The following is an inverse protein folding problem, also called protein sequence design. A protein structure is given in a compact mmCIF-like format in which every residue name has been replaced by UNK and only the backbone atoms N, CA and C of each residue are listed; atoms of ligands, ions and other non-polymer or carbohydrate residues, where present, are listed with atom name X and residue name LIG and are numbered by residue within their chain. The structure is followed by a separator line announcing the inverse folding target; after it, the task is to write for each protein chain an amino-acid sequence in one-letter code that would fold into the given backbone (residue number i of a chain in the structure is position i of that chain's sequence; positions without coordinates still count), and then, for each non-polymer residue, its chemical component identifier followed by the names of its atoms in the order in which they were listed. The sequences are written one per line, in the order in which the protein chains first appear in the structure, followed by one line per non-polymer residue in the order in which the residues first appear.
data_IF_994185073210
#
_entry.id   IF_994185073210
#
_cell.length_a   1.000
_cell.length_b   1.000
_cell.length_c   1.000
_cell.angle_alpha   90.00
_cell.angle_beta   90.00
_cell.angle_gamma   90.00
#
_symmetry.space_group_name_H-M   'P 1'
#
loop_
_entity.id
_entity.type
_entity.pdbx_description
1 polymer ?
#
# COMPACT_ATOMS: atom_id res chain seq x y z
N UNK A 1 19.41 -4.26 -22.23
CA UNK A 1 19.03 -3.79 -21.56
C UNK A 1 17.77 -3.00 -21.71
N UNK A 2 16.24 -3.80 -21.32
CA UNK A 2 14.91 -3.37 -22.00
C UNK A 2 14.59 -1.95 -21.83
N UNK A 3 14.16 -1.15 -22.95
CA UNK A 3 13.33 0.16 -22.14
C UNK A 3 12.18 0.10 -21.65
N UNK A 4 11.70 -1.50 -21.18
CA UNK A 4 10.79 -1.46 -19.95
C UNK A 4 11.44 -1.27 -18.41
N UNK A 5 12.87 -1.71 -18.42
CA UNK A 5 13.40 -1.64 -16.55
C UNK A 5 13.54 0.33 -16.64
N UNK A 6 13.65 1.04 -17.69
CA UNK A 6 13.92 2.52 -17.74
C UNK A 6 12.31 3.03 -17.01
N UNK A 7 11.38 2.38 -17.73
CA UNK A 7 10.18 2.69 -17.57
C UNK A 7 9.69 2.70 -15.39
N UNK A 8 9.94 1.80 -15.08
CA UNK A 8 9.54 1.58 -13.57
C UNK A 8 10.34 2.51 -12.74
N UNK A 9 11.54 3.19 -12.97
CA UNK A 9 12.46 3.61 -12.40
C UNK A 9 11.92 5.74 -12.47
N UNK A 10 11.60 5.89 -13.75
CA UNK A 10 11.49 6.98 -14.35
C UNK A 10 10.84 7.59 -13.34
N UNK A 11 11.56 8.71 -12.14
CA UNK A 11 10.24 10.10 -11.72
C UNK A 11 9.46 10.94 -12.51
N UNK A 12 8.56 10.34 -11.82
CA UNK A 12 7.48 11.60 -12.88
C UNK A 12 8.74 12.75 -12.40
N UNK A 13 8.04 13.81 -13.39
CA UNK A 13 8.84 15.10 -12.74
C UNK A 13 7.91 15.87 -11.74
N UNK A 14 8.20 15.33 -10.58
CA UNK A 14 7.65 16.04 -10.15
C UNK A 14 7.46 17.73 -9.83
N UNK A 15 6.52 18.10 -10.01
CA UNK A 15 5.87 19.92 -10.15
C UNK A 15 6.14 20.38 -8.98
N UNK A 16 6.82 21.71 -9.55
CA UNK A 16 7.63 22.17 -8.03
C UNK A 16 5.90 22.65 -6.79
N UNK A 17 6.70 21.55 -5.80
CA UNK A 17 5.51 21.84 -5.11
C UNK A 17 5.04 22.75 -4.14
N UNK A 18 3.44 22.77 -4.75
CA UNK A 18 2.50 23.90 -3.87
C UNK A 18 2.07 22.74 -2.92
N UNK A 19 1.82 22.84 -1.93
CA UNK A 19 0.62 22.41 -0.79
C UNK A 19 -0.51 22.09 -1.68
N UNK A 20 -1.02 21.13 -2.16
CA UNK A 20 -2.23 21.27 -2.89
C UNK A 20 -3.91 21.53 -1.59
N UNK A 21 -5.08 22.25 -2.24
CA UNK A 21 -6.09 22.04 -1.56
C UNK A 21 -6.65 20.58 -2.10
N UNK A 22 -6.14 19.56 -1.37
CA UNK A 22 -7.03 18.53 -1.68
C UNK A 22 -6.70 17.79 -0.67
N UNK A 23 -6.90 17.80 0.71
CA UNK A 23 -7.15 17.28 1.47
C UNK A 23 -8.58 16.84 2.19
N UNK A 24 -9.11 15.77 2.43
CA UNK A 24 -10.47 15.28 2.98
C UNK A 24 -10.21 13.78 3.55
N UNK A 25 -10.95 14.42 4.66
CA UNK A 25 -11.26 13.02 5.83
C UNK A 25 -13.36 12.71 5.75
N UNK A 26 -12.77 11.58 4.72
CA UNK A 26 -14.60 10.98 4.79
C UNK A 26 -14.44 9.80 6.29
N UNK A 27 -13.29 9.90 6.74
CA UNK A 27 -13.27 9.16 8.03
C UNK A 27 -12.42 9.55 9.10
N UNK A 28 -11.74 8.35 9.59
CA UNK A 28 -10.66 8.59 10.68
C UNK A 28 -9.22 8.97 10.10
N UNK A 29 -8.76 8.69 8.71
CA UNK A 29 -7.42 9.15 7.89
C UNK A 29 -7.91 10.45 7.42
N UNK A 30 -6.72 11.22 7.32
CA UNK A 30 -6.66 12.13 6.16
C UNK A 30 -5.96 11.24 4.81
N UNK A 31 -7.24 11.67 3.61
CA UNK A 31 -7.05 11.18 2.07
C UNK A 31 -6.19 12.31 1.27
N UNK A 32 -5.76 12.56 0.03
CA UNK A 32 -4.75 13.17 -0.52
C UNK A 32 -5.24 13.22 -2.02
N UNK A 33 -5.86 13.85 -2.47
CA UNK A 33 -6.30 14.26 -3.69
C UNK A 33 -5.55 15.03 -4.84
N UNK A 34 -4.63 14.65 -5.08
CA UNK A 34 -3.47 15.79 -5.21
C UNK A 34 -3.47 15.16 -7.19
N UNK A 35 -4.03 14.90 -7.83
CA UNK A 35 -3.72 14.30 -9.67
C UNK A 35 -2.44 13.72 -9.37
N UNK A 36 -1.48 13.71 -10.59
CA UNK A 36 -0.49 12.96 -10.78
C UNK A 36 0.68 13.13 -9.80
N UNK A 37 0.31 12.97 -8.41
CA UNK A 37 1.40 12.69 -7.74
C UNK A 37 1.28 11.43 -6.85
N UNK A 38 3.00 10.93 -7.17
CA UNK A 38 2.97 10.09 -6.22
C UNK A 38 2.94 9.60 -4.69
N UNK A 39 2.17 8.66 -4.39
CA UNK A 39 1.62 8.44 -3.25
C UNK A 39 1.66 7.00 -2.59
N UNK A 40 2.31 6.62 -1.79
CA UNK A 40 2.38 5.87 -0.71
C UNK A 40 1.32 5.54 -0.28
N UNK A 41 0.59 4.11 -0.30
CA UNK A 41 -1.03 3.11 0.11
C UNK A 41 -0.82 2.04 0.60
N UNK A 42 -0.96 2.45 2.08
CA UNK A 42 -1.36 0.57 3.00
C UNK A 42 -3.15 0.49 2.83
N UNK A 43 -3.65 -0.61 2.78
CA UNK A 43 -4.51 -0.97 2.57
C UNK A 43 -4.34 -2.33 3.44
N UNK A 44 -5.16 -3.15 4.45
CA UNK A 44 -5.21 -4.04 5.44
C UNK A 44 -5.85 -4.98 5.22
N UNK A 45 -6.36 -6.40 6.04
CA UNK A 45 -7.24 -6.93 6.22
C UNK A 45 -8.03 -6.63 7.23
N UNK A 46 -9.29 -7.23 7.16
CA UNK A 46 -10.05 -6.27 8.33
C UNK A 46 -10.09 -7.03 9.82
N UNK A 47 -9.34 -8.02 9.84
CA UNK A 47 -8.94 -8.52 11.14
C UNK A 47 -7.50 -8.21 11.39
N UNK A 48 -7.00 -7.93 10.68
CA UNK A 48 -5.63 -7.67 10.36
C UNK A 48 -5.11 -6.49 12.50
N UNK A 49 -6.26 -5.75 12.56
CA UNK A 49 -6.08 -4.91 13.99
C UNK A 49 -7.33 -4.43 14.07
N UNK A 50 -7.75 -5.16 15.49
CA UNK A 50 -8.71 -4.80 16.05
C UNK A 50 -9.24 -3.13 16.19
N UNK A 51 -10.39 -2.79 16.60
CA UNK A 51 -10.66 -1.91 16.57
C UNK A 51 -10.33 -0.94 17.64
N UNK A 52 -10.99 -1.56 18.55
CA UNK A 52 -10.52 -1.17 20.22
C UNK A 52 -8.96 -0.77 20.35
N UNK A 53 -8.31 -1.84 19.89
CA UNK A 53 -6.68 -1.24 20.32
C UNK A 53 -6.44 -0.27 19.17
N UNK A 54 -6.76 0.06 18.33
CA UNK A 54 -6.63 1.24 17.37
C UNK A 54 -7.61 2.28 18.07
N UNK A 55 -8.28 2.56 18.48
CA UNK A 55 -8.97 3.75 19.33
C UNK A 55 -8.30 3.67 20.78
N UNK A 56 -7.79 3.24 21.03
CA UNK A 56 -7.01 2.86 22.59
C UNK A 56 -5.62 3.18 22.35
N UNK A 57 -4.72 3.24 20.98
CA UNK A 57 -3.72 4.02 20.86
C UNK A 57 -3.94 5.51 20.70
N UNK A 58 -5.15 5.63 20.14
CA UNK A 58 -5.44 6.96 19.60
C UNK A 58 -5.59 7.87 20.65
N UNK A 59 -6.41 7.48 21.60
CA UNK A 59 -6.74 8.14 23.45
C UNK A 59 -5.65 7.74 23.80
N UNK A 60 -4.24 7.55 23.90
CA UNK A 60 -3.20 7.70 24.95
C UNK A 60 -2.46 8.49 23.52
N UNK A 61 -2.72 8.56 22.35
CA UNK A 61 -1.53 10.05 21.71
C UNK A 61 -2.20 10.89 21.74
N UNK A 62 -3.82 11.31 22.07
CA UNK A 62 -4.33 12.40 22.78
C UNK A 62 -4.07 13.07 24.08
N UNK A 63 -3.89 12.26 24.85
CA UNK A 63 -3.57 12.28 26.84
C UNK A 63 -2.19 12.66 26.37
N UNK A 64 -1.57 11.97 25.75
CA UNK A 64 -0.10 12.52 26.36
C UNK A 64 0.23 13.99 25.29
N UNK A 65 -0.16 15.15 24.83
CA UNK A 65 -0.65 15.95 24.18
C UNK A 65 0.54 15.90 22.97
N UNK A 66 0.71 14.77 22.33
CA UNK A 66 1.22 14.30 21.42
C UNK A 66 0.35 13.66 20.58
N UNK A 67 -0.51 14.40 19.89
CA UNK A 67 -1.24 13.61 19.13
C UNK A 67 -0.36 13.78 17.69
N UNK A 68 0.01 12.62 17.12
CA UNK A 68 0.86 13.10 15.73
C UNK A 68 0.72 11.76 15.17
N UNK A 69 -0.03 11.51 13.85
CA UNK A 69 -0.72 10.62 13.19
C UNK A 69 0.91 9.90 12.72
N UNK A 70 1.50 10.62 12.60
CA UNK A 70 3.05 10.27 11.88
C UNK A 70 3.26 8.53 13.04
N UNK A 71 3.01 8.75 14.49
CA UNK A 71 3.18 8.24 15.86
C UNK A 71 2.22 6.82 15.61
N UNK A 72 0.65 7.10 15.25
CA UNK A 72 -0.32 6.52 15.35
C UNK A 72 0.15 5.84 13.90
N UNK A 73 0.51 5.98 12.63
CA UNK A 73 0.95 5.33 12.11
C UNK A 73 2.03 4.41 12.51
N UNK A 74 3.33 4.58 12.90
CA UNK A 74 4.13 3.77 13.09
C UNK A 74 3.53 2.70 13.99
N UNK A 75 3.01 2.77 14.78
CA UNK A 75 2.09 1.79 16.22
C UNK A 75 1.25 0.57 14.88
N UNK A 76 0.57 1.01 14.20
CA UNK A 76 -0.36 0.37 13.45
C UNK A 76 0.85 -0.50 12.10
N UNK A 77 1.92 0.23 11.60
CA UNK A 77 2.77 -0.50 10.76
C UNK A 77 3.30 -1.71 11.56
N UNK A 78 3.95 -1.31 12.98
CA UNK A 78 4.97 -2.35 13.69
C UNK A 78 3.86 -3.52 14.15
N UNK A 79 2.74 -3.19 14.35
CA UNK A 79 1.92 -4.24 14.50
C UNK A 79 1.31 -5.51 13.17
N UNK A 80 1.06 -4.55 12.23
CA UNK A 80 1.05 -5.41 10.69
C UNK A 80 2.42 -6.22 10.41
N UNK A 81 3.17 -5.69 10.73
CA UNK A 81 4.51 -6.63 10.49
C UNK A 81 4.47 -7.67 11.20
N UNK A 82 4.03 -7.63 12.55
CA UNK A 82 4.10 -8.99 13.48
C UNK A 82 3.20 -10.05 12.83
N UNK A 83 1.87 -9.66 11.97
CA UNK A 83 1.42 -10.73 11.54
C UNK A 83 0.21 -11.36 11.98
N UNK A 84 -0.45 -10.41 12.69
CA UNK A 84 -1.51 -10.63 13.64
C UNK A 84 -2.99 -10.34 12.45
N UNK A 85 -4.12 -11.31 12.75
CA UNK A 85 -4.90 -12.23 12.07
C UNK A 85 -5.12 -12.89 11.43
N UNK A 86 -6.01 -13.59 10.31
CA UNK A 86 -5.97 -15.12 9.87
C UNK A 86 -5.28 -14.66 8.12
N UNK A 87 -4.38 -13.79 8.51
CA UNK A 87 -3.11 -14.05 7.22
C UNK A 87 -3.51 -14.35 6.07
N UNK A 88 -4.93 -14.03 5.55
CA UNK A 88 -5.36 -14.62 4.77
C UNK A 88 -4.78 -14.53 3.16
N UNK A 89 -3.43 -13.38 2.91
CA UNK A 89 -2.57 -13.24 1.68
C UNK A 89 -1.08 -13.94 2.20
N UNK A 90 -1.23 -15.35 2.47
CA UNK A 90 -0.22 -16.39 2.77
C UNK A 90 -0.54 -17.05 1.92
N UNK A 91 -1.65 -16.93 1.75
CA UNK A 91 -2.27 -17.61 0.71
C UNK A 91 -1.36 -17.43 -0.97
N UNK A 92 -0.83 -18.02 -1.47
CA UNK A 92 -0.25 -17.98 -2.83
C UNK A 92 -1.13 -17.42 -3.70
N UNK A 93 -2.33 -18.04 -3.94
CA UNK A 93 -3.37 -17.53 -5.41
C UNK A 93 -4.35 -16.44 -4.70
N UNK A 94 -4.10 -16.10 -3.45
CA UNK A 94 -4.63 -15.09 -3.00
C UNK A 94 -3.85 -13.68 -3.36
N UNK A 95 -2.46 -13.81 -2.80
CA UNK A 95 -1.63 -13.21 -3.08
C UNK A 95 -1.27 -12.90 -4.54
N UNK A 96 -1.20 -13.69 -5.56
CA UNK A 96 -1.31 -13.93 -6.62
C UNK A 96 -2.31 -13.03 -7.17
N UNK A 97 -3.16 -13.51 -6.82
CA UNK A 97 -4.57 -12.64 -7.76
C UNK A 97 -4.61 -10.95 -7.12
N UNK A 98 -4.14 -10.78 -6.21
CA UNK A 98 -3.93 -9.46 -5.63
C UNK A 98 -2.60 -8.63 -6.26
N UNK A 99 -1.46 -9.53 -6.57
CA UNK A 99 -0.32 -8.63 -7.19
C UNK A 99 -0.52 -8.85 -8.79
N UNK A 100 -1.83 -9.00 -9.54
CA UNK A 100 -2.08 -9.19 -10.67
C UNK A 100 -3.39 -8.17 -11.39
N UNK A 101 -4.01 -7.94 -9.59
CA UNK A 101 -5.06 -6.71 -9.73
C UNK A 101 -4.15 -5.60 -10.19
N UNK A 102 -2.98 -5.27 -9.28
CA UNK A 102 -2.15 -4.24 -9.14
C UNK A 102 -1.09 -3.91 -10.61
N UNK A 103 -0.97 -5.26 -11.18
CA UNK A 103 -0.57 -4.95 -12.43
C UNK A 103 -1.20 -4.86 -13.55
N UNK A 104 -2.72 -5.09 -13.33
CA UNK A 104 -3.45 -4.92 -14.56
C UNK A 104 -4.04 -3.42 -15.25
N UNK A 105 -3.99 -2.41 -13.93
CA UNK A 105 -4.18 -1.43 -14.44
C UNK A 105 -2.74 -0.48 -14.75
N UNK A 106 -1.76 -1.06 -14.65
CA UNK A 106 -0.22 -0.08 -14.67
C UNK A 106 -0.53 0.22 -15.98
N UNK A 107 -0.21 1.78 -16.18
CA UNK A 107 0.33 2.42 -17.14
C UNK A 107 -0.84 2.71 -17.86
N UNK A 108 -2.18 2.19 -17.44
CA UNK A 108 -3.57 2.56 -17.62
C UNK A 108 -4.20 3.74 -16.42
N UNK A 109 -4.26 3.71 -15.64
CA UNK A 109 -5.25 4.43 -14.53
C UNK A 109 -4.27 4.85 -13.68
N UNK A 110 -2.72 4.29 -13.35
CA UNK A 110 -1.72 4.52 -12.58
C UNK A 110 -0.56 4.43 -13.61
N UNK A 111 0.87 4.61 -12.99
CA UNK A 111 2.06 3.92 -12.82
C UNK A 111 2.30 3.44 -11.45
N UNK A 112 2.47 1.78 -11.32
CA UNK A 112 2.72 1.46 -10.20
C UNK A 112 4.64 1.26 -9.98
N UNK A 113 4.89 1.90 -8.66
CA UNK A 113 6.43 2.30 -9.00
C UNK A 113 7.04 1.00 -8.06
N UNK A 114 6.44 0.47 -6.75
CA UNK A 114 6.89 -0.31 -6.21
C UNK A 114 5.39 -0.94 -5.11
N UNK A 115 5.49 -2.06 -4.82
CA UNK A 115 4.48 -3.01 -4.36
C UNK A 115 5.04 -4.00 -3.50
N UNK A 116 4.39 -4.49 -2.60
CA UNK A 116 4.11 -5.93 -1.59
C UNK A 116 3.43 -6.48 -1.14
N UNK A 117 3.19 -7.65 -1.31
CA UNK A 117 2.23 -7.88 -0.35
C UNK A 117 2.12 -9.10 0.39
N UNK A 118 2.37 -8.39 1.66
CA UNK A 118 2.01 -9.00 3.38
C UNK A 118 1.23 -9.74 3.59
N UNK A 119 1.32 -11.02 4.39
CA UNK A 119 0.36 -11.60 5.17
C UNK A 119 -0.85 -11.44 5.60
N UNK A 120 -1.28 -10.08 5.45
CA UNK A 120 -2.40 -9.19 6.30
C UNK A 120 -2.39 -7.87 5.93
N UNK A 121 -1.46 -7.23 4.89
CA UNK A 121 -1.59 -6.20 4.18
C UNK A 121 -1.05 -5.86 3.22
N UNK A 122 -0.88 -4.77 2.34
CA UNK A 122 -0.55 -4.85 1.00
C UNK A 122 -0.05 -2.87 1.19
N UNK A 123 1.38 -2.91 0.71
CA UNK A 123 2.35 -1.91 0.43
C UNK A 123 1.93 -1.35 -0.98
N UNK A 124 1.56 -0.34 -1.44
CA UNK A 124 2.34 -0.12 -3.04
C UNK A 124 2.85 1.42 -2.90
N UNK A 125 3.31 1.98 -4.03
CA UNK A 125 3.64 3.37 -4.32
C UNK A 125 3.06 3.57 -5.39
N UNK A 126 2.05 4.58 -6.13
CA UNK A 126 1.60 4.70 -7.30
C UNK A 126 1.53 5.94 -7.48
N UNK A 127 1.39 6.35 -8.53
CA UNK A 127 1.35 7.67 -9.08
C UNK A 127 0.16 7.33 -9.89
N UNK A 128 -1.23 8.41 -9.31
CA UNK A 128 -2.46 8.17 -10.47
C UNK A 128 -2.22 8.75 -11.92
N UNK A 129 -2.87 8.36 -13.03
CA UNK A 129 -2.59 8.90 -14.00
C UNK A 129 -3.85 10.60 -14.33
N UNK A 130 -3.41 10.67 -15.28
CA UNK A 130 -4.47 12.35 -15.48
C UNK A 130 -5.76 11.98 -15.33
N UNK A 131 -6.82 12.69 -14.66
CA UNK A 131 -8.26 12.44 -14.68
C UNK A 131 -8.31 11.20 -13.51
N UNK A 132 -7.48 10.58 -13.38
CA UNK A 132 -7.95 9.58 -11.85
C UNK A 132 -8.11 9.89 -10.97
N UNK A 133 -8.88 9.73 -10.19
CA UNK A 133 -9.43 9.77 -8.69
C UNK A 133 -8.52 8.55 -7.86
N UNK A 134 -7.99 8.46 -7.01
CA UNK A 134 -7.20 7.66 -6.11
C UNK A 134 -8.15 6.91 -5.18
N UNK A 135 -9.20 7.62 -4.33
CA UNK A 135 -10.42 6.96 -3.84
C UNK A 135 -10.98 5.59 -5.07
N UNK A 136 -11.53 6.20 -6.11
CA UNK A 136 -11.91 5.16 -7.29
C UNK A 136 -11.30 4.49 -7.50
N UNK A 137 -9.62 4.57 -7.64
CA UNK A 137 -8.96 3.24 -7.96
C UNK A 137 -9.23 2.60 -6.62
N UNK A 138 -8.54 2.69 -5.73
CA UNK A 138 -9.15 2.03 -4.31
C UNK A 138 -9.76 1.07 -3.98
N UNK A 139 -11.08 1.91 -4.22
CA UNK A 139 -12.67 1.28 -4.17
C UNK A 139 -12.46 0.04 -4.84
N UNK A 140 -12.15 0.32 -6.39
CA UNK A 140 -12.18 -1.04 -8.01
C UNK A 140 -11.32 -1.81 -7.06
N UNK A 141 -10.26 -1.69 -6.63
CA UNK A 141 -9.33 -2.73 -6.45
C UNK A 141 -9.36 -3.51 -5.39
N UNK A 142 -9.81 -2.93 -4.30
CA UNK A 142 -10.32 -4.03 -3.14
C UNK A 142 -11.60 -4.46 -3.38
N UNK A 143 -12.45 -3.84 -3.70
CA UNK A 143 -14.06 -4.55 -4.25
C UNK A 143 -13.37 -5.20 -5.12
N UNK A 144 -12.62 -6.09 -5.76
CA UNK A 144 -12.44 -6.94 -7.07
C UNK A 144 -11.86 -8.16 -6.48
N UNK A 145 -10.55 -7.47 -5.53
CA UNK A 145 -9.64 -8.51 -5.11
C UNK A 145 -10.51 -8.98 -3.86
N UNK A 146 -11.46 -8.27 -3.03
CA UNK A 146 -11.69 -9.14 -2.04
C UNK A 146 -12.78 -10.50 -2.37
N UNK A 147 -13.59 -10.22 -3.68
CA UNK A 147 -14.19 -10.74 -4.52
C UNK A 147 -13.50 -12.02 -4.58
N UNK A 148 -12.65 -11.80 -5.31
CA UNK A 148 -12.01 -13.10 -5.85
C UNK A 148 -11.15 -13.77 -4.33
N UNK A 149 -10.58 -12.85 -3.75
CA UNK A 149 -9.84 -13.41 -2.56
C UNK A 149 -11.10 -14.44 -1.55
N UNK A 150 -12.15 -13.83 -1.40
CA UNK A 150 -13.14 -14.49 -1.03
C UNK A 150 -13.35 -15.96 -1.74
N UNK A 151 -13.84 -15.67 -2.99
CA UNK A 151 -14.14 -17.16 -3.69
C UNK A 151 -12.86 -18.28 -3.63
N UNK A 152 -11.63 -17.72 -3.96
CA UNK A 152 -10.54 -18.81 -3.55
C UNK A 152 -10.22 -19.24 -2.20
N UNK A 153 -10.84 -18.53 -0.98
CA UNK A 153 -10.49 -19.53 -0.32
C UNK A 153 -12.06 -19.43 0.38
N UNK A 154 -13.07 -19.99 -0.11
CA UNK A 154 -14.29 -20.30 0.32
C UNK A 154 -14.75 -19.30 1.30
N UNK A 155 -14.73 -18.26 1.48
CA UNK A 155 -14.92 -17.26 2.66
C UNK A 155 -16.03 -16.73 2.05
N UNK A 156 -17.09 -15.50 2.74
CA UNK A 156 -17.91 -14.62 3.01
C UNK A 156 -17.69 -13.40 3.62
N UNK A 157 -18.15 -11.97 3.24
CA UNK A 157 -17.96 -11.04 4.22
C UNK A 157 -16.77 -10.23 3.91
N UNK A 158 -16.76 -9.23 4.96
CA UNK A 158 -15.38 -8.33 4.60
C UNK A 158 -13.71 -8.56 4.42
N UNK A 159 -13.50 -8.48 3.23
CA UNK A 159 -11.99 -8.71 3.54
C UNK A 159 -10.96 -7.71 3.72
N UNK A 160 -11.33 -6.71 3.30
CA UNK A 160 -10.23 -5.32 3.38
C UNK A 160 -11.07 -4.30 4.67
N UNK A 161 -10.21 -3.66 5.09
CA UNK A 161 -10.72 -2.82 6.11
C UNK A 161 -11.25 -1.12 5.42
N UNK A 162 -12.05 -1.07 5.72
CA UNK A 162 -12.80 0.17 4.68
C UNK A 162 -11.64 1.28 4.48
N UNK A 163 -10.69 1.51 5.56
CA UNK A 163 -9.87 2.92 4.89
C UNK A 163 -8.45 2.05 4.78
N UNK A 164 -7.46 3.35 4.03
CA UNK A 164 -6.66 2.77 3.68
C UNK A 164 -6.17 4.27 4.22
N UNK A 165 -4.40 3.53 3.95
CA UNK A 165 -3.60 5.21 4.46
C UNK A 165 -2.98 5.61 2.94
N UNK A 166 -2.75 6.53 3.39
CA UNK A 166 -2.26 7.30 1.49
C UNK A 166 -1.19 8.64 2.25
N UNK A 167 0.00 8.04 2.30
CA UNK A 167 0.68 9.68 2.05
C UNK A 167 1.40 9.79 0.76
N UNK A 168 1.36 11.22 0.41
CA UNK A 168 1.99 11.44 -0.91
C UNK A 168 3.56 11.84 -0.64
N UNK A 169 4.30 12.24 -2.04
CA UNK A 169 5.63 11.62 -1.85
C UNK A 169 6.40 13.32 -1.78
N UNK A 170 7.10 13.97 -1.32
CA UNK A 170 7.40 15.26 -1.20
C UNK A 170 8.26 15.63 -2.38
N UNK A 171 9.69 14.22 -2.57
CA UNK A 171 10.50 14.65 -3.42
C UNK A 171 11.14 13.23 -3.64
N UNK A 172 12.52 13.49 -4.34
CA UNK A 172 13.56 12.17 -4.83
C UNK A 172 13.49 11.36 -3.94
N UNK A 173 14.61 12.00 -2.83
CA UNK A 173 15.11 11.03 -1.67
C UNK A 173 13.46 10.57 -0.81
N UNK A 174 12.47 10.80 -0.41
CA UNK A 174 11.47 10.56 -0.28
C UNK A 174 11.15 9.25 -0.70
N UNK A 175 10.91 9.70 -2.35
CA UNK A 175 10.59 8.75 -3.34
C UNK A 175 11.34 6.99 -3.14
N UNK A 176 12.71 7.15 -3.63
CA UNK A 176 13.69 6.25 -3.05
C UNK A 176 13.67 5.48 -1.41
N UNK A 177 13.19 6.36 -0.64
CA UNK A 177 13.10 5.80 0.59
C UNK A 177 11.92 4.93 0.63
N UNK A 178 10.59 5.54 0.12
CA UNK A 178 9.62 4.63 0.25
C UNK A 178 9.61 3.33 -0.68
N UNK A 179 9.91 3.57 -1.66
CA UNK A 179 10.72 2.18 -2.09
C UNK A 179 11.35 1.61 -1.75
N UNK A 180 12.45 1.85 -1.03
CA UNK A 180 13.18 0.59 -0.48
C UNK A 180 12.52 0.32 0.59
N UNK A 181 11.60 1.21 1.18
CA UNK A 181 10.88 0.66 2.81
C UNK A 181 9.61 -0.48 2.45
N UNK A 182 9.05 -0.34 1.09
CA UNK A 182 8.39 -1.71 0.53
C UNK A 182 8.77 -2.60 0.42
N UNK A 183 9.88 -2.28 -0.35
CA UNK A 183 10.65 -3.72 -1.01
C UNK A 183 11.48 -4.63 0.46
N UNK A 184 12.19 -3.43 1.30
CA UNK A 184 12.48 -4.09 2.45
C UNK A 184 11.06 -4.89 3.38
N UNK A 185 10.15 -4.49 3.52
CA UNK A 185 9.15 -5.11 4.40
C UNK A 185 8.76 -6.71 4.72
N UNK A 186 9.29 -7.42 3.83
CA UNK A 186 9.61 -8.70 4.13
C UNK A 186 10.29 -9.50 4.73
N UNK A 187 11.75 -8.37 4.09
CA UNK A 187 13.19 -8.72 5.68
C UNK A 187 12.83 -8.17 6.95
N UNK A 188 12.66 -7.14 6.87
CA UNK A 188 12.11 -6.50 8.45
C UNK A 188 10.76 -7.37 9.08
N UNK A 189 9.73 -8.26 8.72
CA UNK A 189 9.07 -8.83 9.16
C UNK A 189 9.65 -10.44 9.60
N UNK A 190 11.24 -10.90 8.77
CA UNK A 190 11.53 -12.01 9.00
C UNK A 190 10.78 -12.79 8.14
N UNK A 191 10.08 -12.67 7.19
CA UNK A 191 9.52 -13.68 6.03
C UNK A 191 10.53 -13.94 5.14
N UNK A 192 11.94 -13.32 4.54
CA UNK A 192 13.03 -13.43 3.81
C UNK A 192 13.93 -12.95 3.95
N UNK A 193 15.22 -13.35 3.46
CA UNK A 193 16.67 -12.84 3.76
C UNK A 193 16.40 -11.41 3.03
N UNK A 194 16.16 -11.27 1.95
CA UNK A 194 16.71 -10.34 0.68
C UNK A 194 15.04 -10.06 0.16
N UNK A 195 15.14 -8.53 0.02
CA UNK A 195 13.56 -8.68 -1.15
C UNK A 195 13.31 -9.11 -1.75
N UNK A 196 14.38 -9.48 -2.93
CA UNK A 196 13.59 -9.99 -4.00
C UNK A 196 13.79 -11.48 -3.74
N UNK A 197 13.83 -12.14 -2.64
CA UNK A 197 13.57 -13.30 -2.37
C UNK A 197 11.77 -13.73 -2.02
N UNK A 198 11.36 -12.59 -1.74
CA UNK A 198 9.67 -12.60 -1.96
C UNK A 198 8.98 -12.54 -2.63
N UNK A 199 8.12 -13.27 -3.03
CA UNK A 199 7.56 -13.65 -4.65
C UNK A 199 6.46 -12.54 -4.74
N UNK A 200 6.04 -11.94 -4.04
CA UNK A 200 5.04 -10.71 -4.52
C UNK A 200 4.79 -9.63 -4.45
N UNK A 201 6.07 -9.27 -5.06
CA UNK A 201 6.93 -7.99 -4.74
C UNK A 201 7.57 -7.49 -5.57
N UNK A 202 7.60 -6.12 -5.83
CA UNK A 202 8.12 -5.35 -6.77
C UNK A 202 9.72 -5.58 -7.21
N UNK A 203 10.55 -5.77 -5.99
CA UNK A 203 11.84 -6.51 -6.13
C UNK A 203 11.44 -7.72 -6.49
N UNK A 204 10.99 -8.63 -6.20
CA UNK A 204 11.31 -9.98 -6.87
C UNK A 204 10.87 -10.13 -8.59
N UNK A 205 9.89 -9.55 -8.54
CA UNK A 205 9.31 -8.64 -10.22
C UNK A 205 10.34 -8.74 -10.89
N UNK A 206 10.85 -7.27 -10.37
CA UNK A 206 12.06 -6.32 -11.08
C UNK A 206 13.18 -7.80 -11.75
N UNK A 207 13.78 -8.69 -10.65
CA UNK A 207 14.46 -9.59 -10.88
C UNK A 207 14.35 -10.87 -11.66
N UNK A 208 12.98 -10.97 -12.37
CA UNK A 208 12.55 -12.09 -13.19
C UNK A 208 12.44 -11.52 -14.60
N UNK A 209 12.92 -10.16 -14.25
CA UNK A 209 12.52 -9.28 -16.35
C UNK A 209 11.21 -9.04 -16.37
N UNK A 210 10.61 -9.00 -14.95
CA UNK A 210 8.81 -8.29 -15.19
C UNK A 210 8.25 -8.42 -16.39
N UNK A 211 7.69 -9.83 -16.85
CA UNK A 211 7.31 -10.31 -17.67
C UNK A 211 5.76 -10.84 -16.70
#
# INVERSE_FOLDING_TARGET
MSAQREKFFRMPKLKPFHAPDGWHSPGYLPHFDGGEIPQFITFRLADSLPQALLDKWREQLRSDDCYDDAALRKRIELYLDQGYGECHLRDPRVAQSIQNSLLFFDQDRYRLSAWVVMPNHVHMLLTPGPDQDLSAILHSLKSYTANEANKLIGRTGQFWQPESFDRWIRDADHFAKVIAYIENNPVKARLCTKPEDWPFSSAWFRKRGGK
#
